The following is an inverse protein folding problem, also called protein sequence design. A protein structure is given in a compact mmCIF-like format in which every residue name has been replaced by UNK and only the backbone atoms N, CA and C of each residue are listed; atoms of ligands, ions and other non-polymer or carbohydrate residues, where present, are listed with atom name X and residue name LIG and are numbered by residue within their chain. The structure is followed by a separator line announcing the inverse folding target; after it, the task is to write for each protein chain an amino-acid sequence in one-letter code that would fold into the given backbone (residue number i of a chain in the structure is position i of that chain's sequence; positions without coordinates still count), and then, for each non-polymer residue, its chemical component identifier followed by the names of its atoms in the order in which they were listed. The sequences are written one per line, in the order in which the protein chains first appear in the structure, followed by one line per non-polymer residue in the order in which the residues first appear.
data_IF_487239843039
#
_entry.id   IF_487239843039
#
_cell.length_a   1.000
_cell.length_b   1.000
_cell.length_c   1.000
_cell.angle_alpha   90.00
_cell.angle_beta   90.00
_cell.angle_gamma   90.00
#
_symmetry.space_group_name_H-M   'P 1'
#
loop_
_entity.id
_entity.type
_entity.pdbx_description
1 polymer ?
#
# COMPACT_ATOMS: atom_id res chain seq x y z
N UNK A 1 -26.66 20.34 25.73
CA UNK A 1 -25.42 20.50 25.79
C UNK A 1 -24.48 18.89 25.59
N UNK A 2 -25.45 17.41 25.43
CA UNK A 2 -24.39 16.63 24.96
C UNK A 2 -24.27 15.97 23.49
N UNK A 3 -25.27 16.88 22.54
CA UNK A 3 -25.22 16.36 21.16
C UNK A 3 -23.88 17.08 20.82
N UNK A 4 -23.44 18.24 21.01
CA UNK A 4 -22.22 18.61 20.22
C UNK A 4 -20.82 17.91 20.91
N UNK A 5 -21.12 17.35 22.18
CA UNK A 5 -19.48 16.37 22.17
C UNK A 5 -19.52 14.74 21.82
N UNK A 6 -20.84 14.43 21.35
CA UNK A 6 -21.38 13.06 20.54
C UNK A 6 -20.87 13.25 19.04
N UNK A 7 -20.78 14.54 18.84
CA UNK A 7 -20.77 14.84 17.39
C UNK A 7 -18.92 14.97 16.57
N UNK A 8 -18.87 15.50 17.11
CA UNK A 8 -16.78 16.04 17.57
C UNK A 8 -16.35 14.49 17.85
N UNK A 9 -16.99 12.99 18.79
CA UNK A 9 -16.12 12.35 19.14
C UNK A 9 -16.32 11.30 18.05
N UNK A 10 -17.22 11.21 17.55
CA UNK A 10 -17.76 10.61 16.51
C UNK A 10 -17.29 11.09 15.06
N UNK A 11 -17.06 11.90 14.98
CA UNK A 11 -15.80 12.98 13.62
C UNK A 11 -14.70 12.38 13.61
N UNK A 12 -14.01 12.49 15.07
CA UNK A 12 -12.81 12.10 15.50
C UNK A 12 -11.69 10.69 15.07
N UNK A 13 -13.12 9.91 15.71
CA UNK A 13 -12.80 8.25 15.09
C UNK A 13 -12.99 8.17 13.65
N UNK A 14 -13.80 8.78 13.12
CA UNK A 14 -14.37 8.16 11.69
C UNK A 14 -13.65 8.17 10.52
N UNK A 15 -12.68 9.21 10.67
CA UNK A 15 -11.65 9.56 9.66
C UNK A 15 -10.47 8.60 9.74
N UNK A 16 -9.74 8.19 10.85
CA UNK A 16 -8.81 7.40 11.11
C UNK A 16 -9.16 6.15 10.37
N UNK A 17 -10.40 5.66 10.93
CA UNK A 17 -10.91 4.36 10.44
C UNK A 17 -11.22 4.14 8.64
N UNK A 18 -11.69 5.20 8.50
CA UNK A 18 -11.80 5.75 7.22
C UNK A 18 -10.87 4.74 6.26
N UNK A 19 -9.53 5.80 6.53
CA UNK A 19 -8.18 5.96 6.21
C UNK A 19 -7.69 4.42 6.08
N UNK A 20 -7.53 3.81 7.30
CA UNK A 20 -7.07 2.62 7.84
C UNK A 20 -7.98 1.57 6.55
N UNK A 21 -8.93 1.89 6.83
CA UNK A 21 -9.76 0.74 6.00
C UNK A 21 -9.48 0.81 4.13
N UNK A 22 -9.23 1.95 3.64
CA UNK A 22 -8.76 2.32 2.29
C UNK A 22 -7.45 1.94 2.35
N UNK A 23 -6.22 1.78 3.22
CA UNK A 23 -5.07 1.15 3.44
C UNK A 23 -5.21 -0.75 2.98
N UNK A 24 -6.48 -0.94 3.71
CA UNK A 24 -6.45 -2.32 4.12
C UNK A 24 -7.23 -2.75 2.88
N UNK A 25 -7.90 -2.11 1.94
CA UNK A 25 -8.24 -2.46 0.45
C UNK A 25 -6.89 -2.24 -0.66
N UNK A 26 -6.03 -1.20 -0.50
CA UNK A 26 -4.95 -0.80 -1.31
C UNK A 26 -3.90 -1.93 -1.19
N UNK A 27 -3.53 -2.20 -0.14
CA UNK A 27 -2.75 -3.69 0.13
C UNK A 27 -3.27 -4.68 -0.53
N UNK A 28 -4.69 -5.08 -0.18
CA UNK A 28 -4.95 -6.05 -0.74
C UNK A 28 -4.91 -6.30 -2.19
N UNK A 29 -5.37 -4.94 -2.99
CA UNK A 29 -5.55 -4.56 -4.34
C UNK A 29 -3.75 -4.94 -4.70
N UNK A 30 -3.16 -4.70 -4.28
CA UNK A 30 -1.56 -4.30 -4.73
C UNK A 30 -1.36 -5.59 -4.83
N UNK A 31 -1.30 -6.58 -3.75
CA UNK A 31 -1.25 -8.31 -3.33
C UNK A 31 -1.92 -9.15 -4.64
N UNK A 32 -3.44 -8.94 -5.00
CA UNK A 32 -3.58 -9.58 -6.34
C UNK A 32 -3.32 -9.29 -7.15
N UNK A 33 -2.86 -7.29 -7.32
CA UNK A 33 -2.78 -7.50 -8.24
C UNK A 33 -1.22 -7.51 -9.03
N UNK A 34 -0.41 -8.27 -7.95
CA UNK A 34 0.63 -9.23 -8.24
C UNK A 34 0.45 -10.59 -8.59
N UNK A 35 -0.56 -10.57 -8.11
CA UNK A 35 -0.79 -12.30 -8.08
C UNK A 35 -1.04 -12.66 -9.63
N UNK A 36 -1.96 -11.65 -9.88
CA UNK A 36 -2.91 -11.57 -10.96
C UNK A 36 -1.74 -11.77 -12.49
N UNK A 37 -0.43 -10.42 -12.25
CA UNK A 37 0.73 -10.43 -13.27
C UNK A 37 1.46 -11.57 -13.14
N UNK A 38 1.97 -12.11 -12.05
CA UNK A 38 2.46 -13.39 -11.77
C UNK A 38 2.01 -15.02 -13.06
N UNK A 39 0.68 -14.53 -12.76
CA UNK A 39 -0.38 -16.06 -12.91
C UNK A 39 -0.38 -15.52 -14.42
N UNK A 40 -0.20 -14.59 -14.95
CA UNK A 40 -0.24 -14.49 -16.56
C UNK A 40 1.35 -14.68 -17.07
N UNK A 41 2.24 -14.88 -16.61
CA UNK A 41 3.48 -15.91 -16.73
C UNK A 41 4.78 -14.48 -16.80
N UNK A 42 4.52 -13.59 -16.28
CA UNK A 42 5.56 -12.53 -15.93
C UNK A 42 6.07 -13.24 -14.79
N UNK A 43 7.36 -12.44 -14.59
CA UNK A 43 8.12 -12.76 -13.29
C UNK A 43 8.24 -11.63 -12.53
N UNK A 44 8.01 -10.84 -11.33
CA UNK A 44 8.20 -10.29 -10.61
C UNK A 44 9.12 -10.55 -9.29
N UNK A 45 9.08 -12.05 -8.86
CA UNK A 45 9.25 -12.74 -7.37
C UNK A 45 11.05 -12.53 -7.42
N UNK A 46 12.13 -12.09 -8.51
CA UNK A 46 12.94 -11.90 -8.06
C UNK A 46 13.08 -10.32 -8.53
N UNK A 47 12.14 -9.29 -8.07
CA UNK A 47 11.83 -7.85 -7.96
C UNK A 47 11.69 -7.95 -6.10
N UNK A 48 10.91 -8.61 -5.67
CA UNK A 48 10.67 -8.84 -4.34
C UNK A 48 12.07 -9.53 -3.23
N UNK A 49 12.75 -9.16 -2.86
CA UNK A 49 13.73 -9.75 -2.32
C UNK A 49 12.99 -9.99 -0.73
N UNK A 50 13.97 -10.89 0.18
CA UNK A 50 13.27 -10.45 2.11
C UNK A 50 13.22 -9.46 2.32
N UNK A 51 14.34 -8.59 2.07
CA UNK A 51 14.28 -7.05 2.62
C UNK A 51 13.14 -6.21 2.65
N UNK A 52 12.61 -5.43 2.88
CA UNK A 52 11.53 -4.90 2.91
C UNK A 52 11.75 -3.53 1.97
N UNK A 53 10.67 -3.68 0.73
CA UNK A 53 11.19 -2.73 -0.27
C UNK A 53 10.14 -1.68 -0.28
N UNK A 54 10.01 -0.94 -0.08
CA UNK A 54 9.17 0.66 -0.67
C UNK A 54 8.39 0.57 -1.91
N UNK A 55 7.13 1.00 -1.94
CA UNK A 55 6.53 0.31 -3.48
C UNK A 55 6.02 1.66 -4.42
N UNK A 56 6.40 1.67 -5.16
CA UNK A 56 6.30 3.16 -6.20
C UNK A 56 5.88 2.32 -7.12
N UNK A 57 5.17 3.91 -7.92
CA UNK A 57 4.73 4.01 -8.91
C UNK A 57 5.53 5.08 -10.29
N UNK A 58 6.29 4.45 -10.87
CA UNK A 58 6.92 5.09 -11.63
C UNK A 58 6.27 6.31 -12.83
N UNK A 59 5.29 5.94 -13.08
CA UNK A 59 4.58 6.95 -14.12
C UNK A 59 4.23 8.26 -12.68
N UNK A 60 4.28 8.60 -12.11
CA UNK A 60 4.19 9.85 -10.84
C UNK A 60 5.20 10.15 -10.20
N UNK A 61 6.58 9.31 -10.44
CA UNK A 61 7.62 9.52 -10.17
C UNK A 61 8.97 8.63 -9.97
N UNK A 62 10.20 9.27 -10.08
CA UNK A 62 11.04 8.24 -9.88
C UNK A 62 11.16 7.22 -8.77
N UNK A 63 10.94 5.94 -8.71
CA UNK A 63 11.62 5.00 -8.16
C UNK A 63 12.92 5.01 -7.50
N UNK A 64 12.90 5.35 -6.28
CA UNK A 64 14.72 5.36 -5.41
C UNK A 64 15.23 4.28 -5.66
N UNK A 65 16.47 3.88 -5.31
CA UNK A 65 16.89 2.67 -5.76
C UNK A 65 16.77 1.42 -4.40
N UNK A 66 16.38 0.54 -4.58
CA UNK A 66 15.70 -0.58 -3.66
C UNK A 66 14.16 -0.20 -3.62
N UNK A 67 13.68 0.25 -4.50
CA UNK A 67 11.68 0.53 -4.44
C UNK A 67 11.85 -0.62 -5.70
N UNK A 68 10.26 -1.40 -5.48
CA UNK A 68 9.46 -2.18 -6.09
C UNK A 68 8.83 -1.45 -6.79
N UNK A 69 9.33 -0.90 -8.11
CA UNK A 69 7.81 -0.46 -9.11
C UNK A 69 6.83 -1.04 -9.85
N UNK A 70 5.51 -1.00 -9.47
CA UNK A 70 4.06 -1.61 -9.42
C UNK A 70 4.02 -1.15 -10.70
N UNK A 71 4.37 -0.29 -11.86
CA UNK A 71 3.50 0.46 -12.89
C UNK A 71 3.61 -0.76 -14.11
N UNK A 72 4.20 -1.77 -13.95
CA UNK A 72 3.77 -2.62 -14.94
C UNK A 72 2.43 -3.87 -14.60
N UNK A 73 2.45 -4.14 -13.38
CA UNK A 73 1.36 -4.66 -12.77
C UNK A 73 -0.16 -4.18 -12.57
N UNK A 74 0.17 -2.86 -12.51
CA UNK A 74 -1.41 -2.30 -13.17
C UNK A 74 -1.70 -2.07 -14.54
N UNK A 75 -0.40 -2.06 -15.15
CA UNK A 75 -0.69 -1.78 -16.42
C UNK A 75 -0.55 0.19 -16.79
N UNK A 76 -0.54 0.11 -17.95
CA UNK A 76 -0.57 1.61 -18.25
C UNK A 76 -1.52 2.61 -17.88
N UNK A 77 -3.10 2.31 -17.86
CA UNK A 77 -3.78 3.17 -17.80
C UNK A 77 -4.73 3.26 -16.13
N UNK A 78 -4.22 2.17 -15.24
CA UNK A 78 -4.44 2.34 -13.98
C UNK A 78 -3.54 2.90 -13.10
N UNK A 79 -2.99 3.84 -11.88
CA UNK A 79 -2.74 4.21 -10.96
C UNK A 79 -2.41 2.75 -9.82
N UNK A 80 -1.31 3.06 -9.42
CA UNK A 80 -1.09 2.25 -8.10
C UNK A 80 -1.97 2.83 -7.00
N UNK A 81 -2.39 2.29 -5.88
CA UNK A 81 -3.01 2.56 -4.82
C UNK A 81 -2.24 3.34 -4.37
N UNK A 82 -2.40 4.23 -3.36
CA UNK A 82 -1.38 5.24 -2.56
C UNK A 82 -1.91 5.78 -1.14
N UNK A 83 -1.11 5.18 -0.30
CA UNK A 83 -1.57 5.70 1.18
C UNK A 83 -2.20 6.70 1.26
N UNK A 84 -3.03 7.31 2.01
CA UNK A 84 -3.85 8.42 2.41
C UNK A 84 -3.27 9.77 2.55
N UNK A 85 -1.87 9.70 3.39
CA UNK A 85 -0.87 10.37 4.52
C UNK A 85 0.22 10.69 3.48
N UNK A 86 0.64 9.72 2.73
CA UNK A 86 1.64 9.88 1.85
C UNK A 86 1.53 11.43 1.31
N UNK A 87 3.08 12.06 1.79
CA UNK A 87 2.81 14.02 1.56
C UNK A 87 3.20 14.05 -0.23
N UNK A 88 2.79 15.37 -0.54
CA UNK A 88 3.02 15.13 -2.45
C UNK A 88 4.67 15.57 -2.50
N UNK A 89 5.29 15.45 -1.40
CA UNK A 89 7.02 15.31 -1.91
C UNK A 89 7.44 14.15 -2.52
N UNK A 90 6.62 13.35 -1.96
CA UNK A 90 6.94 11.57 -2.33
C UNK A 90 6.70 11.36 -3.63
N UNK A 91 6.78 11.90 -4.55
CA UNK A 91 6.03 12.09 -6.13
C UNK A 91 6.60 10.85 -6.34
N UNK A 92 5.83 9.68 -6.37
CA UNK A 92 6.05 8.71 -6.97
C UNK A 92 6.22 7.11 -6.13
N UNK A 93 6.09 7.50 -5.05
CA UNK A 93 5.81 6.58 -3.66
C UNK A 93 4.77 6.16 -3.20
N UNK A 94 4.14 5.24 -2.68
CA UNK A 94 2.73 4.77 -2.76
C UNK A 94 2.48 4.86 -1.11
N UNK A 95 3.33 5.01 -0.48
CA UNK A 95 3.74 4.84 1.46
C UNK A 95 3.17 3.48 1.49
N UNK A 96 3.46 2.51 0.85
CA UNK A 96 3.16 0.97 1.18
C UNK A 96 4.81 0.27 0.89
N UNK A 97 4.70 -0.59 1.55
CA UNK A 97 6.11 -1.72 1.50
C UNK A 97 5.66 -2.88 1.22
N UNK A 98 6.84 -4.13 0.64
CA UNK A 98 6.64 -5.39 0.38
C UNK A 98 7.54 -6.14 0.56
N UNK A 99 7.60 -7.22 0.98
CA UNK A 99 8.98 -8.06 1.23
C UNK A 99 8.06 -9.33 0.76
N UNK A 100 9.41 -10.36 0.53
CA UNK A 100 9.03 -11.57 0.27
C UNK A 100 9.33 -12.88 2.26
N UNK A 101 8.11 -13.60 2.42
CA UNK A 101 8.55 -14.27 3.87
C UNK A 101 8.89 -15.67 3.49
N UNK A 102 10.01 -16.10 4.45
CA UNK A 102 10.34 -17.10 4.35
C UNK A 102 9.66 -19.00 3.72
N UNK A 103 8.53 -18.60 3.67
CA UNK A 103 7.93 -19.85 2.96
C UNK A 103 7.56 -19.13 1.96
N UNK A 104 8.00 -18.14 1.13
CA UNK A 104 7.68 -17.63 -0.33
C UNK A 104 6.23 -16.67 -0.91
N UNK A 105 5.65 -16.70 0.38
CA UNK A 105 4.43 -15.66 0.74
C UNK A 105 4.57 -13.86 0.34
N UNK A 106 3.94 -13.25 -0.40
CA UNK A 106 4.01 -11.69 -0.07
C UNK A 106 3.68 -11.43 1.30
N UNK A 107 4.04 -10.38 1.43
CA UNK A 107 3.90 -9.54 2.83
C UNK A 107 3.70 -8.17 2.13
N UNK A 108 2.62 -7.24 2.32
CA UNK A 108 2.50 -5.68 2.13
C UNK A 108 2.34 -5.29 3.24
N UNK A 109 2.84 -4.41 3.63
CA UNK A 109 2.66 -3.38 4.98
C UNK A 109 2.18 -1.85 4.65
N UNK A 110 1.33 -1.28 5.55
CA UNK A 110 0.79 -0.06 5.38
C UNK A 110 1.65 0.71 6.93
N UNK A 111 3.04 1.06 6.85
CA UNK A 111 3.23 2.16 8.28
C UNK A 111 2.60 3.18 8.62
N UNK A 112 2.06 3.93 7.53
CA UNK A 112 1.30 4.72 7.92
C UNK A 112 -0.08 4.50 8.85
N UNK A 113 -0.20 3.69 8.69
CA UNK A 113 -1.56 3.36 9.58
C UNK A 113 -1.90 4.03 11.08
N UNK A 114 -3.09 4.70 11.37
CA UNK A 114 -3.38 5.19 12.18
C UNK A 114 -3.88 4.60 13.69
N UNK A 115 -3.87 5.43 14.75
CA UNK A 115 -4.29 5.04 16.23
C UNK A 115 -3.78 3.70 16.49
N UNK A 116 -2.24 3.72 16.73
CA UNK A 116 -1.35 2.11 16.37
C UNK A 116 -2.18 0.47 15.77
N UNK A 117 -2.87 1.29 14.57
CA UNK A 117 -3.23 -0.21 13.90
C UNK A 117 -1.96 -0.78 13.06
N UNK A 118 -1.89 -1.85 13.12
CA UNK A 118 -0.76 -2.90 12.35
C UNK A 118 -1.78 -3.26 11.07
N UNK A 119 -1.58 -2.66 9.61
CA UNK A 119 -1.83 -3.27 8.59
C UNK A 119 -1.16 -3.51 7.47
N UNK A 120 -1.24 -5.02 7.69
CA UNK A 120 -0.38 -6.11 6.81
C UNK A 120 -1.36 -7.07 6.47
N UNK A 121 -1.05 -7.64 4.87
CA UNK A 121 -1.46 -9.00 4.28
C UNK A 121 -0.62 -9.73 3.88
N UNK A 122 -0.74 -10.96 4.55
CA UNK A 122 0.47 -12.02 3.69
C UNK A 122 -0.16 -13.12 2.81
N UNK A 123 0.02 -13.30 1.53
CA UNK A 123 -0.68 -14.01 0.83
C UNK A 123 -0.15 -14.81 0.54
#
# INVERSE_FOLDING_TARGET
MAIFGYLWYFSLNYLPKARNAARFMAISSIIDAIYIYEYQGNDISDLIGREESEICDSRQGECGLGGLDISAVYGFNVNAPRDPFTNNANVGKTGFYIKKENNGRLMVTAPLAEKNAVIQIIK
#
